data_IF_985838032748
#
_entry.id   IF_985838032748
#
_cell.length_a   1.000
_cell.length_b   1.000
_cell.length_c   1.000
_cell.angle_alpha   90.00
_cell.angle_beta   90.00
_cell.angle_gamma   90.00
#
_symmetry.space_group_name_H-M   'P 1'
#
loop_
_entity.id
_entity.type
_entity.pdbx_description
1 polymer ?
#
# COMPACT_ATOMS: atom_id res chain seq x y z
N UNK A 1 20.64 10.55 -45.93
CA UNK A 1 21.08 10.79 -44.42
C UNK A 1 19.96 11.02 -43.50
N UNK A 2 19.34 12.14 -43.96
CA UNK A 2 17.90 12.35 -43.20
C UNK A 2 17.37 10.89 -42.85
N UNK A 3 17.09 9.87 -43.42
CA UNK A 3 16.55 8.78 -43.50
C UNK A 3 16.53 7.82 -42.82
N UNK A 4 18.05 8.03 -42.47
CA UNK A 4 18.86 6.73 -41.54
C UNK A 4 19.03 7.93 -40.22
N UNK A 5 19.10 8.92 -40.25
CA UNK A 5 18.12 10.20 -38.56
C UNK A 5 17.54 9.45 -38.14
N UNK A 6 16.45 9.70 -39.12
CA UNK A 6 14.80 9.48 -38.58
C UNK A 6 14.67 7.53 -38.14
N UNK A 7 15.60 6.86 -38.76
CA UNK A 7 15.61 5.16 -38.27
C UNK A 7 16.08 5.08 -37.08
N UNK A 8 17.00 5.81 -37.11
CA UNK A 8 17.54 5.80 -35.55
C UNK A 8 16.85 6.44 -34.85
N UNK A 9 16.15 7.75 -34.82
CA UNK A 9 15.58 8.36 -33.31
C UNK A 9 14.25 7.40 -33.47
N UNK A 10 13.91 6.95 -34.68
CA UNK A 10 12.78 6.08 -34.02
C UNK A 10 12.63 4.79 -33.00
N UNK A 11 14.30 4.15 -32.74
CA UNK A 11 14.60 2.64 -32.35
C UNK A 11 15.20 3.67 -31.04
N UNK A 12 15.62 4.66 -31.08
CA UNK A 12 15.77 5.29 -29.46
C UNK A 12 14.44 5.83 -28.80
N UNK A 13 13.56 6.27 -29.25
CA UNK A 13 12.20 6.32 -28.76
C UNK A 13 11.96 4.95 -27.96
N UNK A 14 11.55 3.73 -28.96
CA UNK A 14 11.05 2.46 -28.50
C UNK A 14 12.26 1.62 -27.38
N UNK A 15 13.68 2.52 -27.09
CA UNK A 15 13.86 2.04 -26.25
C UNK A 15 13.57 2.54 -24.83
N UNK A 16 12.65 3.05 -24.72
CA UNK A 16 12.20 3.50 -23.39
C UNK A 16 11.90 2.11 -22.71
N UNK A 17 12.31 1.71 -21.55
CA UNK A 17 12.05 0.84 -20.80
C UNK A 17 10.78 0.60 -20.26
N UNK A 18 10.39 -0.59 -20.57
CA UNK A 18 9.02 -1.69 -20.41
C UNK A 18 9.16 -1.61 -18.93
N UNK A 19 9.88 -1.07 -17.76
CA UNK A 19 10.52 -1.24 -16.86
C UNK A 19 10.21 0.10 -16.11
N UNK A 20 9.79 0.99 -16.01
CA UNK A 20 9.73 2.71 -15.51
C UNK A 20 8.81 2.62 -14.49
N UNK A 21 7.41 1.73 -14.42
CA UNK A 21 6.46 1.82 -13.28
C UNK A 21 5.57 0.36 -13.14
N UNK A 22 5.72 -0.21 -12.28
CA UNK A 22 5.19 -1.54 -12.01
C UNK A 22 3.64 -0.68 -10.76
N UNK A 23 2.72 -1.59 -11.21
CA UNK A 23 1.96 -1.22 -10.19
C UNK A 23 2.24 -2.54 -8.73
N UNK A 24 2.01 -2.25 -7.55
CA UNK A 24 1.87 -2.89 -6.73
C UNK A 24 0.83 -2.56 -5.68
N UNK A 25 0.31 -3.95 -5.09
CA UNK A 25 -0.54 -3.74 -3.93
C UNK A 25 -0.49 -4.60 -3.11
N UNK A 26 -1.10 -4.31 -1.94
CA UNK A 26 -0.71 -5.58 -0.59
C UNK A 26 -2.11 -5.50 0.30
N UNK A 27 -2.14 -6.17 0.70
CA UNK A 27 -3.50 -6.46 2.32
C UNK A 27 -2.28 -6.83 3.31
N UNK A 28 -2.41 -6.16 4.35
CA UNK A 28 -2.24 -6.28 5.82
C UNK A 28 -3.48 -6.89 6.52
N UNK A 29 -3.60 -7.73 7.28
CA UNK A 29 -5.09 -8.20 7.42
C UNK A 29 -4.42 -9.08 9.24
N UNK A 30 -4.61 -8.38 10.04
CA UNK A 30 -4.32 -8.75 11.76
C UNK A 30 -5.60 -8.96 12.64
N UNK A 31 -5.83 -9.42 13.42
CA UNK A 31 -6.18 -9.63 14.67
C UNK A 31 -5.75 -8.90 15.86
N UNK A 32 -6.41 -8.05 16.72
CA UNK A 32 -5.85 -7.12 17.49
C UNK A 32 -6.66 -7.66 18.35
N UNK A 33 -5.76 -7.25 20.09
CA UNK A 33 -6.38 -7.86 21.17
C UNK A 33 -5.81 -6.30 21.81
N UNK A 34 -6.89 -5.66 22.20
CA UNK A 34 -6.46 -4.85 22.85
C UNK A 34 -7.11 -4.49 24.37
N UNK A 35 -6.48 -4.58 25.43
CA UNK A 35 -6.71 -4.45 26.63
C UNK A 35 -7.04 -2.97 27.40
N UNK A 36 -8.33 -2.15 27.66
CA UNK A 36 -7.71 -1.08 28.39
C UNK A 36 -8.45 -0.65 29.51
N UNK A 37 -6.96 -1.13 30.30
CA UNK A 37 -7.13 -1.05 31.64
C UNK A 37 -7.22 0.52 31.98
N UNK A 38 -8.48 0.68 32.84
CA UNK A 38 -8.39 2.32 33.72
C UNK A 38 -8.70 2.12 34.76
N UNK A 39 -8.92 3.01 35.32
CA UNK A 39 -8.59 3.27 36.68
C UNK A 39 -10.14 3.22 37.21
N UNK A 40 -10.75 1.94 38.20
CA UNK A 40 -12.12 1.50 38.83
C UNK A 40 -13.22 2.65 38.58
N UNK A 41 -12.92 3.81 39.18
CA UNK A 41 -13.40 5.07 39.27
C UNK A 41 -14.27 5.92 38.19
N UNK A 42 -13.72 5.93 36.54
CA UNK A 42 -14.11 6.80 35.95
C UNK A 42 -13.44 5.72 34.22
N UNK A 43 -13.46 4.75 34.31
CA UNK A 43 -12.92 4.15 33.06
C UNK A 43 -12.96 2.08 33.36
N UNK A 44 -13.90 1.86 33.63
CA UNK A 44 -13.84 0.45 33.36
C UNK A 44 -13.14 -0.32 32.88
N UNK A 45 -12.19 -1.14 33.03
CA UNK A 45 -11.42 -2.74 32.48
C UNK A 45 -12.51 -2.90 31.14
N UNK A 46 -11.91 -2.90 29.80
CA UNK A 46 -12.47 -3.40 28.73
C UNK A 46 -11.64 -4.16 28.14
N UNK A 47 -11.70 -5.25 27.40
CA UNK A 47 -10.84 -5.98 26.10
C UNK A 47 -11.82 -5.94 25.45
N UNK A 48 -11.14 -5.45 23.75
CA UNK A 48 -11.57 -5.26 22.84
C UNK A 48 -11.38 -6.09 21.91
N UNK A 49 -11.60 -6.64 20.85
CA UNK A 49 -10.84 -7.40 19.74
C UNK A 49 -11.25 -6.54 18.22
N UNK A 50 -10.47 -6.73 17.28
CA UNK A 50 -10.94 -6.02 16.73
C UNK A 50 -9.97 -6.92 15.21
N UNK A 51 -10.59 -6.66 13.66
CA UNK A 51 -9.86 -7.42 12.82
C UNK A 51 -9.58 -5.78 12.23
N UNK A 52 -8.18 -5.49 11.91
CA UNK A 52 -7.61 -4.10 10.93
C UNK A 52 -7.41 -4.80 9.79
N UNK A 53 -8.03 -4.47 8.68
CA UNK A 53 -7.41 -4.67 7.42
C UNK A 53 -6.82 -3.18 7.14
N UNK A 54 -6.07 -3.25 5.95
CA UNK A 54 -5.12 -2.51 5.56
C UNK A 54 -4.38 -2.35 4.39
N UNK A 55 -5.03 -2.54 3.29
CA UNK A 55 -5.27 -2.56 1.55
C UNK A 55 -4.28 -1.50 1.22
N UNK A 56 -3.45 -1.45 0.55
CA UNK A 56 -2.33 -0.59 0.07
C UNK A 56 -2.45 -0.95 -1.76
N UNK A 57 -2.76 0.26 -2.66
CA UNK A 57 -2.29 0.48 -4.11
C UNK A 57 -1.07 1.39 -4.42
N UNK A 58 -0.20 1.20 -5.41
CA UNK A 58 0.73 2.37 -5.75
C UNK A 58 1.33 1.98 -7.20
N UNK A 59 2.69 2.66 -6.86
CA UNK A 59 3.49 2.35 -8.40
C UNK A 59 5.21 2.26 -7.64
N UNK A 60 5.56 1.83 -8.22
CA UNK A 60 7.16 1.41 -7.90
C UNK A 60 7.54 1.81 -9.55
N UNK A 61 8.77 2.66 -9.25
CA UNK A 61 9.52 3.28 -10.25
C UNK A 61 10.75 2.89 -10.04
N UNK A 62 11.30 2.46 -11.07
CA UNK A 62 12.95 2.11 -11.33
C UNK A 62 13.58 0.57 -10.08
N UNK A 63 12.77 -0.34 -10.21
CA UNK A 63 12.43 -1.46 -10.19
C UNK A 63 12.67 -1.70 -8.64
N UNK A 64 11.62 -1.30 -8.14
CA UNK A 64 11.19 -1.17 -6.51
C UNK A 64 12.43 0.42 -5.63
N UNK A 65 13.01 0.85 -6.23
CA UNK A 65 14.07 1.87 -6.09
C UNK A 65 12.56 3.40 -5.03
N UNK A 66 11.70 3.63 -5.89
CA UNK A 66 11.00 4.43 -5.45
C UNK A 66 9.46 3.96 -5.14
N UNK A 67 8.87 4.36 -4.49
CA UNK A 67 7.33 3.71 -4.03
C UNK A 67 6.34 4.69 -3.60
N UNK A 68 5.30 4.97 -4.70
CA UNK A 68 4.22 6.08 -4.26
C UNK A 68 3.05 4.84 -3.93
N UNK A 69 2.69 4.75 -2.31
CA UNK A 69 1.57 3.98 -2.30
C UNK A 69 0.48 4.78 -1.72
N UNK A 70 -0.75 4.57 -1.62
CA UNK A 70 -1.76 5.09 -0.74
C UNK A 70 -2.95 3.80 -0.37
N UNK A 71 -3.19 3.84 0.79
CA UNK A 71 -4.38 3.36 1.46
C UNK A 71 -5.25 3.17 2.25
N UNK A 72 -6.08 2.43 2.54
CA UNK A 72 -7.27 2.85 3.79
C UNK A 72 -6.61 2.28 5.29
N UNK A 73 -7.25 2.03 6.28
CA UNK A 73 -7.32 1.72 7.31
C UNK A 73 -8.42 1.09 8.34
N UNK A 74 -8.81 0.28 7.68
CA UNK A 74 -10.27 -0.59 8.73
C UNK A 74 -10.03 -1.09 10.25
N UNK A 75 -10.91 -0.77 10.79
CA UNK A 75 -10.82 -1.53 12.02
C UNK A 75 -12.62 -2.10 12.13
N UNK A 76 -12.75 -3.19 12.15
CA UNK A 76 -14.06 -3.75 12.20
C UNK A 76 -13.95 -4.73 13.80
N UNK A 77 -14.56 -4.46 14.45
CA UNK A 77 -15.00 -4.75 16.13
C UNK A 77 -15.53 -6.46 15.99
N UNK A 78 -15.06 -7.36 16.40
CA UNK A 78 -15.56 -8.67 16.32
C UNK A 78 -16.22 -8.84 17.81
N UNK A 79 -16.55 -8.36 18.61
CA UNK A 79 -17.43 -8.12 19.51
C UNK A 79 -18.60 -7.11 19.65
N UNK A 80 -20.15 -8.10 19.30
CA UNK A 80 -21.38 -7.19 19.45
C UNK A 80 -21.40 -7.02 21.05
N UNK A 81 -21.70 -5.80 21.19
CA UNK A 81 -22.71 -5.51 22.59
C UNK A 81 -23.34 -6.49 23.16
#
# INVERSE_FOLDING_TARGET
>A
MLKWLTAILLVILTVSPLVAQEVEWSIDATVLLNNREGGDEYTPDQTFMFTRLAPEIGVSLFDGKHQLKGGVVWYQPMIDD
#
